data_IF_706040785177
#
_entry.id   IF_706040785177
#
_cell.length_a   1.000
_cell.length_b   1.000
_cell.length_c   1.000
_cell.angle_alpha   90.00
_cell.angle_beta   90.00
_cell.angle_gamma   90.00
#
_symmetry.space_group_name_H-M   'P 1'
#
loop_
_entity.id
_entity.type
_entity.pdbx_description
1 polymer ?
#
# COMPACT_ATOMS: atom_id res chain seq x y z
N UNK A 1 -14.29 11.92 3.91
CA UNK A 1 -13.93 13.14 3.93
C UNK A 1 -14.53 13.61 5.27
N UNK A 2 -13.33 14.50 6.03
CA UNK A 2 -13.32 15.04 7.46
C UNK A 2 -13.55 14.44 8.56
N UNK A 3 -13.01 12.92 7.99
CA UNK A 3 -12.65 12.04 9.31
C UNK A 3 -11.49 12.25 10.34
N UNK A 4 -11.94 12.37 11.64
CA UNK A 4 -11.16 12.57 12.46
C UNK A 4 -10.68 11.12 13.14
N UNK A 5 -9.48 10.35 13.23
CA UNK A 5 -8.84 8.90 13.41
C UNK A 5 -8.85 9.56 14.71
N UNK A 6 -9.38 7.89 15.37
CA UNK A 6 -9.60 7.76 16.79
C UNK A 6 -8.03 7.98 17.47
N UNK A 7 -7.77 9.17 18.22
CA UNK A 7 -6.16 9.44 18.66
C UNK A 7 -5.61 8.33 19.99
N UNK A 8 -6.99 7.06 20.53
CA UNK A 8 -6.70 6.26 21.66
C UNK A 8 -5.81 4.85 21.24
N UNK A 9 -6.10 4.77 19.74
CA UNK A 9 -5.04 3.78 19.61
C UNK A 9 -4.75 3.94 17.98
N UNK A 10 -3.41 3.23 17.89
CA UNK A 10 -2.59 3.44 17.06
C UNK A 10 -3.15 2.57 15.46
N UNK A 11 -2.91 3.18 14.33
CA UNK A 11 -2.76 2.45 13.19
C UNK A 11 -2.39 1.28 13.13
N UNK A 12 -1.37 1.19 13.56
CA UNK A 12 -0.47 -0.22 13.76
C UNK A 12 -1.24 -1.75 14.39
N UNK A 13 -2.05 -0.92 15.94
CA UNK A 13 -2.27 -1.87 16.55
C UNK A 13 -3.80 -2.24 16.00
N UNK A 14 -4.53 -1.49 15.23
CA UNK A 14 -5.50 -2.16 14.34
C UNK A 14 -5.14 -3.17 13.77
N UNK A 15 -4.38 -2.46 12.94
CA UNK A 15 -4.10 -3.58 11.61
C UNK A 15 -3.43 -4.86 11.24
N UNK A 16 -2.09 -4.66 13.03
CA UNK A 16 -0.89 -5.80 13.21
C UNK A 16 -1.62 -7.09 13.39
N UNK A 17 -2.61 -7.00 14.68
CA UNK A 17 -2.77 -8.16 14.95
C UNK A 17 -3.83 -9.03 14.12
N UNK A 18 -4.67 -7.96 13.44
CA UNK A 18 -5.82 -8.33 12.72
C UNK A 18 -5.26 -9.38 11.56
N UNK A 19 -4.31 -8.89 10.61
CA UNK A 19 -2.99 -9.70 10.12
C UNK A 19 -2.46 -10.59 10.61
N UNK A 20 -2.11 -10.77 11.94
CA UNK A 20 -1.31 -12.06 12.36
C UNK A 20 -2.59 -13.00 12.93
N UNK A 21 -3.91 -12.88 12.95
CA UNK A 21 -4.56 -13.62 13.46
C UNK A 21 -4.99 -14.23 12.10
N UNK A 22 -5.70 -13.78 11.21
CA UNK A 22 -5.28 -14.64 9.98
C UNK A 22 -4.16 -14.80 9.29
N UNK A 23 -2.79 -14.79 9.29
CA UNK A 23 -2.24 -15.65 8.83
C UNK A 23 -1.79 -16.77 9.57
N UNK A 24 -2.40 -16.83 11.02
CA UNK A 24 -2.15 -18.08 12.36
C UNK A 24 -3.67 -18.91 11.41
N UNK A 25 -4.88 -18.25 11.42
CA UNK A 25 -5.72 -18.95 10.96
C UNK A 25 -5.90 -19.98 10.03
N UNK A 26 -5.14 -18.91 8.70
CA UNK A 26 -4.95 -19.71 7.58
C UNK A 26 -3.89 -20.88 7.59
N UNK A 27 -2.76 -20.90 8.42
CA UNK A 27 -2.01 -22.21 8.59
C UNK A 27 -2.18 -23.41 9.04
N UNK A 28 -3.87 -22.98 10.06
CA UNK A 28 -4.35 -24.08 10.76
C UNK A 28 -5.04 -25.10 10.24
N UNK A 29 -5.63 -24.36 9.09
CA UNK A 29 -5.97 -24.85 7.45
C UNK A 29 -5.33 -25.92 7.10
N UNK A 30 -4.06 -25.04 6.18
CA UNK A 30 -3.26 -25.66 5.43
C UNK A 30 -2.49 -26.43 5.65
N UNK A 31 -2.45 -27.28 7.14
CA UNK A 31 -1.92 -28.42 7.13
C UNK A 31 -3.44 -29.67 7.09
N UNK A 32 -4.09 -29.53 6.78
CA UNK A 32 -5.81 -29.95 6.72
C UNK A 32 -6.55 -29.67 5.55
N UNK A 33 -6.18 -29.21 4.08
CA UNK A 33 -6.77 -29.33 3.13
C UNK A 33 -5.91 -29.92 1.72
N UNK A 34 -6.65 -30.39 0.88
CA UNK A 34 -6.29 -30.63 -0.50
C UNK A 34 -5.62 -29.36 -1.13
N UNK A 35 -6.12 -28.46 -1.21
CA UNK A 35 -5.92 -27.82 -2.31
C UNK A 35 -5.28 -26.25 -1.60
N UNK A 36 -3.72 -26.18 -1.69
CA UNK A 36 -3.15 -25.33 -0.66
C UNK A 36 -3.02 -23.65 -1.53
N UNK A 37 -3.55 -23.55 -2.42
CA UNK A 37 -3.16 -22.03 -3.59
C UNK A 37 -4.15 -21.16 -3.59
N UNK A 38 -5.53 -21.54 -3.03
CA UNK A 38 -6.59 -20.67 -2.74
C UNK A 38 -6.36 -19.70 -1.50
N UNK A 39 -5.33 -19.35 -1.27
CA UNK A 39 -4.74 -18.07 -0.29
C UNK A 39 -4.74 -16.64 -0.81
N UNK A 40 -5.90 -15.97 -0.22
CA UNK A 40 -6.35 -14.44 -0.81
C UNK A 40 -4.73 -13.87 -0.86
N UNK A 41 -4.61 -12.81 -1.83
CA UNK A 41 -3.59 -11.91 -1.27
C UNK A 41 -3.94 -10.77 -0.88
N UNK A 42 -3.09 -10.84 0.39
CA UNK A 42 -3.05 -9.39 0.83
C UNK A 42 -3.19 -7.99 0.65
N UNK A 43 -3.37 -6.73 0.34
CA UNK A 43 -3.01 -5.58 0.35
C UNK A 43 -3.23 -4.72 1.42
N UNK A 44 -2.27 -3.84 2.23
CA UNK A 44 -2.74 -3.35 3.40
C UNK A 44 -2.83 -1.36 2.75
N UNK A 45 -3.61 -1.13 2.89
CA UNK A 45 -3.86 0.57 2.53
C UNK A 45 -2.84 1.33 3.40
N UNK A 46 -2.13 1.91 3.55
CA UNK A 46 -1.38 2.60 4.49
C UNK A 46 -0.31 3.23 3.85
N UNK A 47 0.35 4.94 4.33
CA UNK A 47 1.68 5.13 4.01
C UNK A 47 2.36 4.97 4.95
N UNK A 48 2.38 4.40 6.16
CA UNK A 48 3.14 4.63 6.94
C UNK A 48 4.37 3.54 6.55
N UNK A 49 5.62 4.34 6.94
CA UNK A 49 6.88 3.52 6.78
C UNK A 49 6.75 1.91 7.89
N UNK A 50 6.73 2.63 9.12
CA UNK A 50 6.76 1.61 9.83
C UNK A 50 5.74 0.49 9.92
N UNK A 51 4.40 0.71 9.81
CA UNK A 51 3.38 -0.38 9.76
C UNK A 51 3.85 -1.40 8.43
N UNK A 52 4.33 -0.54 7.02
CA UNK A 52 4.45 -1.58 6.48
C UNK A 52 5.99 -2.45 6.47
N UNK A 53 6.64 -1.78 7.39
CA UNK A 53 7.93 -2.40 7.34
C UNK A 53 7.52 -4.26 8.48
N UNK A 54 6.85 -4.08 9.42
CA UNK A 54 6.42 -4.61 10.29
C UNK A 54 5.62 -5.56 9.42
N UNK A 55 4.72 -5.46 8.55
CA UNK A 55 3.63 -6.02 7.89
C UNK A 55 4.88 -7.25 6.88
N UNK A 56 5.53 -6.51 6.05
CA UNK A 56 6.55 -7.15 5.30
C UNK A 56 7.40 -8.10 6.42
N UNK A 57 8.26 -7.77 7.30
CA UNK A 57 8.84 -8.63 8.51
C UNK A 57 8.25 -9.35 9.01
N UNK A 58 6.88 -9.71 8.86
CA UNK A 58 6.24 -11.01 9.34
C UNK A 58 5.75 -11.53 8.18
N UNK A 59 5.99 -11.28 6.96
CA UNK A 59 4.90 -11.98 6.08
C UNK A 59 3.39 -11.66 5.98
N UNK A 60 2.92 -10.89 6.28
CA UNK A 60 1.89 -10.52 6.49
C UNK A 60 0.93 -10.14 5.25
N UNK A 61 1.52 -9.53 4.20
CA UNK A 61 1.16 -8.50 3.30
C UNK A 61 1.53 -8.73 2.05
N UNK A 62 1.25 -9.09 0.63
CA UNK A 62 1.45 -9.02 -0.50
C UNK A 62 1.40 -7.70 -1.39
N UNK A 63 1.09 -6.73 -1.15
CA UNK A 63 0.48 -5.56 -1.69
C UNK A 63 0.71 -4.28 -0.82
N UNK A 64 1.66 -2.99 -1.25
CA UNK A 64 1.45 -1.65 -0.42
C UNK A 64 0.34 -1.13 -1.47
N UNK A 65 -0.99 -0.42 -0.54
CA UNK A 65 -1.71 0.19 -1.63
C UNK A 65 -1.33 1.64 -0.80
N UNK A 66 -0.81 2.45 -1.30
CA UNK A 66 -0.16 3.50 -0.78
C UNK A 66 -1.21 5.21 -1.50
N UNK A 67 -2.18 5.52 -0.96
CA UNK A 67 -2.70 5.93 -1.22
C UNK A 67 -2.00 8.04 -1.45
N UNK A 68 -0.95 7.77 -1.35
CA UNK A 68 -0.24 9.11 -1.85
C UNK A 68 0.57 8.57 -2.69
N UNK A 69 0.87 7.45 -3.52
CA UNK A 69 1.77 7.07 -4.28
C UNK A 69 3.66 7.49 -3.53
N UNK A 70 3.34 6.98 -2.69
CA UNK A 70 4.67 6.80 -2.16
C UNK A 70 5.08 8.75 -1.89
N UNK A 71 4.50 9.60 -1.78
CA UNK A 71 5.14 10.57 -1.68
C UNK A 71 4.92 11.40 -0.16
N UNK A 72 4.27 10.44 0.91
CA UNK A 72 4.34 10.84 2.43
C UNK A 72 5.59 10.42 2.45
N UNK A 73 6.35 9.11 2.33
CA UNK A 73 7.58 8.34 2.91
C UNK A 73 8.22 7.52 2.09
N UNK A 74 9.05 8.11 0.71
CA UNK A 74 9.67 7.82 -0.59
C UNK A 74 10.66 5.89 0.09
N UNK A 75 10.77 6.71 1.21
CA UNK A 75 11.96 5.19 1.90
C UNK A 75 10.88 3.89 2.10
N UNK A 76 9.61 4.45 1.98
CA UNK A 76 8.65 3.06 2.03
C UNK A 76 8.78 2.22 0.99
N UNK A 77 9.55 2.71 -0.44
CA UNK A 77 9.74 2.06 -1.63
C UNK A 77 10.63 1.37 -1.29
N UNK A 78 11.87 1.41 -0.23
CA UNK A 78 13.02 0.38 -0.71
C UNK A 78 12.14 -1.03 0.39
N UNK A 79 11.02 -1.11 0.57
CA UNK A 79 10.31 -2.33 1.29
C UNK A 79 10.07 -2.94 0.33
N UNK A 80 9.80 -2.57 -0.84
CA UNK A 80 9.29 -2.71 -1.86
C UNK A 80 9.90 -4.52 -2.45
N UNK A 81 10.96 -4.42 -2.18
CA UNK A 81 12.13 -5.26 -3.24
C UNK A 81 13.26 -5.44 -1.66
N UNK A 82 12.95 -7.09 -1.57
CA UNK A 82 13.88 -7.76 -0.34
C UNK A 82 14.15 -8.71 -1.25
N UNK A 83 15.78 -9.45 -0.47
CA UNK A 83 16.68 -10.27 -1.21
C UNK A 83 16.23 -10.79 -2.07
N UNK A 84 14.85 -11.65 -1.88
CA UNK A 84 14.23 -13.06 -3.13
C UNK A 84 12.92 -12.69 -2.82
N UNK A 85 12.69 -11.03 -2.44
CA UNK A 85 10.77 -11.23 -3.00
C UNK A 85 10.44 -9.88 -3.11
N UNK A 86 9.50 -9.78 -4.29
CA UNK A 86 8.84 -8.26 -4.34
C UNK A 86 7.79 -8.00 -4.27
N UNK A 87 7.31 -7.34 -3.69
CA UNK A 87 5.96 -6.67 -3.47
C UNK A 87 5.06 -6.34 -4.13
N UNK A 88 3.99 -5.67 -5.26
CA UNK A 88 3.11 -5.24 -5.59
C UNK A 88 2.84 -3.52 -5.10
N UNK A 89 2.80 -2.81 -5.94
CA UNK A 89 2.41 -1.22 -4.99
C UNK A 89 1.04 -0.86 -5.84
N UNK A 90 0.26 -0.33 -5.63
CA UNK A 90 -0.77 0.47 -5.89
C UNK A 90 -0.92 1.83 -6.03
N UNK A 91 -0.23 2.65 -7.04
CA UNK A 91 -0.26 4.01 -7.10
C UNK A 91 -1.25 5.13 -7.01
N UNK A 92 -2.04 6.06 -5.70
CA UNK A 92 -3.18 6.82 -6.30
C UNK A 92 -3.06 7.70 -5.85
N UNK A 93 -3.39 8.82 -7.26
CA UNK A 93 -3.48 10.22 -6.86
C UNK A 93 -4.85 11.03 -6.21
N UNK A 94 -4.20 11.90 -5.47
CA UNK A 94 -4.85 12.58 -4.51
C UNK A 94 -4.04 13.95 -4.00
N UNK A 95 -4.98 15.38 -3.80
CA UNK A 95 -3.98 15.93 -3.59
C UNK A 95 -5.04 16.61 -2.01
N UNK A 96 -4.38 16.96 -1.29
CA UNK A 96 -3.97 17.42 0.52
C UNK A 96 -4.65 16.39 1.26
N UNK A 97 -5.64 16.15 2.18
CA UNK A 97 -5.56 15.50 3.56
C UNK A 97 -7.63 15.54 3.61
N UNK A 98 -7.92 14.53 4.25
CA UNK A 98 -9.78 14.47 4.48
C UNK A 98 -10.01 15.67 4.76
N UNK A 99 -9.89 16.93 4.74
CA UNK A 99 -10.25 18.09 5.65
C UNK A 99 -10.06 19.20 4.54
N UNK A 100 -9.34 18.96 3.58
CA UNK A 100 -8.52 19.79 2.28
C UNK A 100 -9.15 19.58 0.99
N UNK A 101 -8.66 18.18 0.94
CA UNK A 101 -8.85 17.75 -0.59
C UNK A 101 -10.37 17.94 -1.12
N UNK A 102 -11.46 18.22 -0.98
CA UNK A 102 -12.62 18.97 -1.44
C UNK A 102 -12.42 20.01 -2.14
N UNK A 103 -11.76 20.91 -1.41
CA UNK A 103 -11.02 22.42 -1.88
C UNK A 103 -10.48 22.63 -2.78
N UNK A 104 -9.32 21.23 -3.00
CA UNK A 104 -8.64 21.31 -4.44
C UNK A 104 -8.36 20.49 -5.08
N UNK A 105 -9.81 21.27 -5.79
CA UNK A 105 -10.57 20.75 -7.05
C UNK A 105 -10.06 21.27 -8.44
N UNK A 106 -9.01 22.24 -8.34
CA UNK A 106 -8.84 23.38 -9.60
C UNK A 106 -7.74 22.54 -10.60
N UNK A 107 -7.54 21.80 -11.80
CA UNK A 107 -7.05 21.54 -12.71
C UNK A 107 -6.79 22.36 -13.94
N UNK A 108 -5.48 22.49 -14.24
CA UNK A 108 -5.49 22.86 -15.61
C UNK A 108 -5.63 21.74 -16.72
N UNK A 109 -5.86 20.55 -16.68
CA UNK A 109 -6.26 19.34 -17.18
C UNK A 109 -6.50 18.20 -16.43
N UNK A 110 -7.82 17.64 -16.00
CA UNK A 110 -8.01 16.92 -14.89
C UNK A 110 -7.31 15.83 -15.78
N UNK A 111 -7.47 15.11 -16.37
CA UNK A 111 -7.13 13.47 -17.16
C UNK A 111 -5.89 13.42 -17.72
N UNK A 112 -4.96 14.83 -18.00
CA UNK A 112 -3.70 14.61 -18.19
C UNK A 112 -2.69 14.75 -17.10
N UNK A 113 -3.22 15.96 -16.20
CA UNK A 113 -2.58 15.93 -14.99
C UNK A 113 -2.83 14.66 -13.79
N UNK A 114 -3.55 14.10 -13.88
CA UNK A 114 -3.04 13.52 -12.82
C UNK A 114 -2.72 11.50 -13.72
N UNK A 115 -2.89 11.50 -14.70
CA UNK A 115 -1.89 10.79 -15.71
C UNK A 115 -0.78 11.37 -15.51
N UNK A 116 -0.18 12.02 -15.95
CA UNK A 116 1.36 12.93 -15.85
C UNK A 116 2.15 12.56 -14.78
N UNK A 117 1.27 12.83 -13.41
CA UNK A 117 1.54 12.54 -12.25
C UNK A 117 2.03 11.08 -12.06
N UNK A 118 1.07 10.37 -12.19
CA UNK A 118 0.99 8.61 -11.83
C UNK A 118 2.14 8.19 -12.68
N UNK A 119 2.52 8.48 -14.04
CA UNK A 119 3.44 8.29 -15.11
C UNK A 119 4.96 8.85 -13.83
N UNK A 120 4.97 9.90 -13.92
CA UNK A 120 6.34 10.43 -12.88
C UNK A 120 6.61 9.78 -11.78
N UNK A 121 5.59 9.17 -10.83
CA UNK A 121 5.77 8.26 -9.79
C UNK A 121 6.22 6.81 -10.21
N UNK A 122 5.22 6.30 -11.25
CA UNK A 122 6.13 4.94 -11.47
C UNK A 122 7.66 4.91 -12.49
N UNK A 123 7.88 6.42 -12.74
CA UNK A 123 9.23 6.44 -13.53
C UNK A 123 10.27 6.35 -12.11
N UNK A 124 9.47 6.97 -10.89
CA UNK A 124 10.49 7.08 -9.96
C UNK A 124 10.79 6.05 -9.06
N UNK A 125 9.59 5.16 -9.04
CA UNK A 125 10.13 3.90 -8.59
C UNK A 125 10.55 2.92 -9.13
N UNK A 126 10.40 2.73 -11.05
CA UNK A 126 11.01 1.91 -11.81
C UNK A 126 12.92 2.03 -11.54
N UNK A 127 12.95 3.45 -11.73
CA UNK A 127 14.34 4.28 -11.35
C UNK A 127 15.13 3.39 -10.58
N UNK A 128 14.17 3.28 -8.80
CA UNK A 128 14.25 2.53 -7.89
C UNK A 128 14.27 0.82 -7.68
N UNK A 129 14.41 0.45 -8.76
CA UNK A 129 14.64 -1.16 -8.93
C UNK A 129 13.27 -1.78 -8.93
N UNK A 130 11.98 -1.01 -8.77
CA UNK A 130 10.96 -1.66 -8.42
C UNK A 130 10.31 -2.05 -10.14
N UNK A 131 9.96 -3.19 -9.97
CA UNK A 131 9.93 -3.96 -11.43
C UNK A 131 8.21 -3.61 -12.01
N UNK A 132 8.26 -2.73 -12.86
CA UNK A 132 6.89 -2.38 -13.97
C UNK A 132 6.07 -3.03 -13.93
N UNK A 133 6.00 -4.20 -13.99
CA UNK A 133 4.84 -4.94 -14.34
C UNK A 133 3.98 -5.47 -12.36
N UNK A 134 4.63 -4.46 -11.69
CA UNK A 134 4.16 -4.72 -10.02
C UNK A 134 3.56 -3.56 -9.47
N UNK A 135 3.68 -2.36 -10.60
CA UNK A 135 3.15 -1.06 -9.84
C UNK A 135 1.79 -1.30 -10.98
N UNK A 136 0.99 -0.33 -10.31
CA UNK A 136 -0.78 -0.45 -10.31
C UNK A 136 -1.18 1.01 -10.26
N UNK A 137 -2.44 1.42 -10.68
CA UNK A 137 -2.80 2.99 -11.28
C UNK A 137 -4.20 3.15 -10.49
N UNK A 138 -4.08 4.03 -9.68
CA UNK A 138 -5.08 4.05 -9.35
C UNK A 138 -5.55 6.29 -9.47
N UNK A 139 -6.67 6.83 -9.79
CA UNK A 139 -6.86 8.19 -10.26
C UNK A 139 -7.39 9.22 -9.39
#
# INVERSE_FOLDING_TARGET
PFVIPNPKISERDLVVPVLQLFQKEWNDIKNKIVKCDAKPIISIDTINYNVFKECVDNDLVDILNDISACTNNPEIIKLLKKKNKFYSVVLMHKRGNPHTMDELTNYDNLVYDIKNYLEQRLNFLVLNGIPRYRILFDI
#
